data_IF_894693679060
#
_entry.id   IF_894693679060
#
_cell.length_a   1.000
_cell.length_b   1.000
_cell.length_c   1.000
_cell.angle_alpha   90.00
_cell.angle_beta   90.00
_cell.angle_gamma   90.00
#
_symmetry.space_group_name_H-M   'P 1'
#
loop_
_entity.id
_entity.type
_entity.pdbx_description
1 polymer ?
#
# COMPACT_ATOMS: atom_id res chain seq x y z
N UNK A 1 -15.16 4.65 0.83
CA UNK A 1 -13.79 4.41 -0.38
C UNK A 1 -12.45 3.97 0.41
N UNK A 2 -12.50 4.33 1.58
CA UNK A 2 -11.08 4.05 2.26
C UNK A 2 -11.14 2.61 2.70
N UNK A 3 -12.12 2.46 3.34
CA UNK A 3 -12.13 0.86 4.26
C UNK A 3 -12.45 -0.09 3.06
N UNK A 4 -12.97 0.12 1.44
CA UNK A 4 -12.57 -1.05 0.85
C UNK A 4 -11.22 -1.55 0.54
N UNK A 5 -10.54 -0.63 0.77
CA UNK A 5 -9.00 -1.03 0.39
C UNK A 5 -8.10 -1.23 1.86
N UNK A 6 -8.55 -1.22 3.06
CA UNK A 6 -8.31 -1.62 4.15
C UNK A 6 -6.91 -0.41 4.39
N UNK A 7 -7.30 0.56 3.96
CA UNK A 7 -6.64 1.92 4.29
C UNK A 7 -6.68 2.62 5.49
N UNK A 8 -7.80 2.06 6.21
CA UNK A 8 -8.18 2.96 7.65
C UNK A 8 -7.14 2.25 8.28
N UNK A 9 -6.61 2.90 9.74
CA UNK A 9 -5.74 3.15 10.76
C UNK A 9 -6.01 3.66 11.85
N UNK A 10 -5.52 3.71 13.12
CA UNK A 10 -4.96 4.11 13.86
C UNK A 10 -3.64 4.83 13.74
N UNK A 11 -3.31 5.86 14.38
CA UNK A 11 -2.02 6.22 15.07
C UNK A 11 -1.20 6.33 16.71
N UNK A 12 -1.51 5.05 17.30
CA UNK A 12 -1.39 5.50 18.16
C UNK A 12 -0.56 6.31 18.98
N UNK A 13 0.98 6.63 18.16
CA UNK A 13 2.16 7.29 18.82
C UNK A 13 1.42 8.69 18.86
N UNK A 14 0.82 9.59 18.30
CA UNK A 14 0.57 10.99 18.23
C UNK A 14 -0.90 10.89 18.13
N UNK A 15 -2.00 9.63 19.00
CA UNK A 15 -3.32 9.45 19.40
C UNK A 15 -4.34 10.07 18.56
N UNK A 16 -3.76 9.49 17.09
CA UNK A 16 -4.82 9.95 15.94
C UNK A 16 -5.58 8.89 15.64
N UNK A 17 -7.11 9.07 15.66
CA UNK A 17 -7.45 7.81 15.76
C UNK A 17 -8.24 6.94 14.09
N UNK A 18 -8.35 8.47 13.33
CA UNK A 18 -9.22 8.10 12.07
C UNK A 18 -7.28 8.94 11.04
N UNK A 19 -6.58 7.73 10.25
CA UNK A 19 -5.34 8.30 9.48
C UNK A 19 -5.65 7.04 8.39
N UNK A 20 -5.02 7.59 7.36
CA UNK A 20 -4.61 6.10 6.10
C UNK A 20 -3.22 6.05 6.40
N UNK A 21 -3.47 4.43 6.24
CA UNK A 21 -1.81 3.79 6.47
C UNK A 21 -1.17 4.72 5.21
N UNK A 22 -0.14 3.91 5.38
CA UNK A 22 0.86 4.23 4.14
C UNK A 22 0.79 2.97 3.22
N UNK A 23 0.76 2.83 2.10
CA UNK A 23 0.15 1.81 1.59
C UNK A 23 0.66 1.71 -0.54
N UNK A 24 0.82 1.13 -0.51
CA UNK A 24 1.50 0.71 -2.08
C UNK A 24 0.62 -0.09 -2.90
N UNK A 25 -0.04 -0.42 -4.03
CA UNK A 25 -0.78 -0.56 -4.83
C UNK A 25 -0.54 -0.72 -6.37
N UNK A 26 0.24 -1.56 -7.25
CA UNK A 26 0.57 -1.91 -8.60
C UNK A 26 -0.33 -2.47 -9.10
N UNK A 27 -0.90 -2.15 -10.03
CA UNK A 27 -1.84 -2.58 -11.07
C UNK A 27 -1.24 -2.67 -12.56
N UNK A 28 -1.93 -4.10 -13.00
CA UNK A 28 -1.74 -4.16 -14.51
C UNK A 28 -2.47 -3.45 -15.34
N UNK A 29 -1.76 -3.62 -16.72
CA UNK A 29 -2.30 -3.07 -18.00
C UNK A 29 -4.61 -3.07 -18.00
N UNK A 30 -4.96 -3.88 -16.97
CA UNK A 30 -6.28 -4.11 -17.33
C UNK A 30 -6.45 -3.67 -16.14
N UNK A 31 -5.62 -2.44 -15.41
CA UNK A 31 -6.43 -1.67 -14.13
C UNK A 31 -6.46 -3.06 -12.92
N UNK A 32 -6.31 -4.03 -12.89
CA UNK A 32 -6.27 -5.48 -11.75
C UNK A 32 -5.69 -5.27 -10.85
N UNK A 33 -5.30 -4.92 -9.41
CA UNK A 33 -4.41 -5.01 -8.68
C UNK A 33 -3.52 -6.11 -8.35
N UNK A 34 -2.29 -6.25 -8.88
CA UNK A 34 -1.30 -7.31 -8.88
C UNK A 34 -0.32 -7.40 -7.40
N UNK A 35 -0.68 -6.09 -6.86
CA UNK A 35 0.33 -6.27 -5.50
C UNK A 35 -0.09 -5.16 -5.27
N UNK A 36 -0.08 -5.82 -3.69
CA UNK A 36 -0.59 -4.82 -2.27
C UNK A 36 0.15 -4.80 -1.11
N UNK A 37 0.94 -3.91 -0.69
CA UNK A 37 1.21 -3.45 0.55
C UNK A 37 0.66 -2.54 1.34
N UNK A 38 0.28 -2.95 2.73
CA UNK A 38 -0.40 -1.85 3.41
C UNK A 38 0.40 -2.00 4.80
N UNK A 39 1.29 -0.92 5.16
CA UNK A 39 1.80 -0.07 6.55
C UNK A 39 1.67 -0.94 7.72
N UNK A 40 2.09 -1.81 8.54
CA UNK A 40 1.39 -2.21 10.09
C UNK A 40 1.45 -0.49 10.76
N UNK A 41 2.40 -0.06 10.46
CA UNK A 41 2.21 1.65 11.40
C UNK A 41 2.53 2.27 10.20
N UNK A 42 2.17 3.94 10.38
CA UNK A 42 2.09 4.76 9.27
C UNK A 42 3.43 5.41 9.19
N UNK A 43 4.71 5.12 9.85
CA UNK A 43 6.01 5.61 10.10
C UNK A 43 6.96 4.34 8.86
N UNK A 44 5.96 3.17 8.64
CA UNK A 44 6.88 1.96 7.92
C UNK A 44 6.97 2.46 6.57
N UNK A 45 7.97 2.62 6.23
CA UNK A 45 8.47 2.56 4.68
C UNK A 45 8.50 0.63 3.73
N UNK A 46 7.66 0.71 2.70
CA UNK A 46 7.58 -0.64 1.96
C UNK A 46 9.25 -0.82 1.70
N UNK A 47 9.61 -1.79 1.60
CA UNK A 47 10.23 -2.25 0.91
C UNK A 47 11.00 -1.94 -0.82
N UNK A 48 11.25 -0.60 -0.98
CA UNK A 48 11.62 -0.15 -2.47
C UNK A 48 12.50 -1.06 -3.38
N UNK A 49 12.80 -2.42 -3.45
CA UNK A 49 12.92 -3.31 -4.47
C UNK A 49 12.09 -4.14 -4.97
N UNK A 50 11.23 -4.48 -3.49
CA UNK A 50 10.31 -5.71 -3.74
C UNK A 50 8.83 -4.79 -4.87
N UNK A 51 8.79 -3.18 -4.19
CA UNK A 51 8.00 -2.61 -5.00
C UNK A 51 8.38 -2.21 -6.46
N UNK A 52 9.95 -2.08 -6.57
CA UNK A 52 10.16 -1.89 -7.84
C UNK A 52 10.09 -2.95 -8.71
N UNK A 53 10.14 -4.21 -8.69
CA UNK A 53 10.14 -5.79 -8.68
C UNK A 53 8.67 -5.93 -9.32
N UNK A 54 7.64 -5.58 -8.35
CA UNK A 54 6.55 -5.83 -8.61
C UNK A 54 5.60 -4.70 -9.89
N UNK A 55 6.47 -3.80 -9.78
CA UNK A 55 5.90 -3.07 -11.15
C UNK A 55 6.37 -3.37 -12.30
N UNK A 56 7.90 -4.38 -11.99
CA UNK A 56 7.96 -4.69 -13.62
C UNK A 56 7.20 -5.82 -14.01
N UNK A 57 7.30 -6.92 -12.91
CA UNK A 57 6.17 -7.85 -13.18
C UNK A 57 4.75 -7.25 -13.87
N UNK A 58 4.29 -6.45 -13.43
CA UNK A 58 2.78 -6.15 -13.88
C UNK A 58 2.95 -4.99 -15.18
N UNK A 59 4.20 -4.73 -15.81
CA UNK A 59 4.41 -4.18 -16.72
C UNK A 59 4.94 -5.47 -17.67
N UNK A 60 5.02 -6.70 -17.35
CA UNK A 60 5.07 -7.59 -18.32
C UNK A 60 6.38 -8.28 -18.55
N UNK A 61 7.78 -7.21 -18.05
CA UNK A 61 9.06 -7.38 -18.19
C UNK A 61 10.16 -8.03 -17.63
#
# INVERSE_FOLDING_TARGET
MRDAYGVRTRYDRFGIDDVARRSVFVLDADGTVTYRWLAGDPGVEPDSPTVADAVRNAAGE
#
